data_IF_666240688699
#
_entry.id   IF_666240688699
#
_cell.length_a   1.000
_cell.length_b   1.000
_cell.length_c   1.000
_cell.angle_alpha   90.00
_cell.angle_beta   90.00
_cell.angle_gamma   90.00
#
_symmetry.space_group_name_H-M   'P 1'
#
loop_
_entity.id
_entity.type
_entity.pdbx_description
1 polymer ?
#
# COMPACT_ATOMS: atom_id res chain seq x y z
N UNK A 1 -16.24 6.25 -0.07
CA UNK A 1 -15.27 6.84 -1.17
C UNK A 1 -13.75 6.75 -0.54
N UNK A 2 -12.95 6.54 -0.50
CA UNK A 2 -12.06 5.77 -1.50
C UNK A 2 -12.23 4.90 -2.36
N UNK A 3 -11.99 4.76 -3.93
CA UNK A 3 -12.44 3.87 -4.41
C UNK A 3 -12.87 2.50 -4.16
N UNK A 4 -13.92 2.13 -4.00
CA UNK A 4 -14.34 0.63 -3.22
C UNK A 4 -13.20 -0.50 -3.42
N UNK A 5 -12.56 -1.04 -2.76
CA UNK A 5 -11.43 -1.71 -3.04
C UNK A 5 -11.83 -2.73 -3.89
N UNK A 6 -13.03 -3.37 -3.55
CA UNK A 6 -13.68 -4.60 -4.09
C UNK A 6 -13.98 -4.38 -5.44
N UNK A 7 -14.26 -2.79 -6.17
CA UNK A 7 -14.16 -2.80 -7.47
C UNK A 7 -12.93 -2.68 -8.05
N UNK A 8 -11.99 -2.31 -7.30
CA UNK A 8 -10.80 -2.56 -8.04
C UNK A 8 -10.49 -3.96 -8.49
N UNK A 9 -10.58 -4.65 -7.26
CA UNK A 9 -10.64 -6.10 -7.12
C UNK A 9 -11.13 -7.09 -8.17
N UNK A 10 -12.16 -6.37 -8.25
CA UNK A 10 -13.44 -6.92 -9.70
C UNK A 10 -12.87 -6.80 -10.91
N UNK A 11 -12.14 -5.40 -10.89
CA UNK A 11 -11.63 -5.16 -12.02
C UNK A 11 -10.46 -6.13 -12.50
N UNK A 12 -9.61 -6.26 -11.34
CA UNK A 12 -8.56 -7.18 -11.31
C UNK A 12 -8.98 -8.58 -11.96
N UNK A 13 -9.33 -8.83 -11.29
CA UNK A 13 -10.07 -10.38 -11.86
C UNK A 13 -10.61 -11.07 -13.11
N UNK A 14 -11.72 -9.72 -13.25
CA UNK A 14 -12.55 -9.77 -14.94
C UNK A 14 -10.97 -9.39 -16.01
N UNK A 15 -10.08 -8.82 -15.51
CA UNK A 15 -8.94 -8.82 -16.42
C UNK A 15 -7.91 -9.75 -16.66
N UNK A 16 -8.07 -10.61 -15.34
CA UNK A 16 -7.05 -11.74 -15.30
C UNK A 16 -8.21 -13.28 -15.91
N UNK A 17 -9.27 -13.15 -15.95
CA UNK A 17 -10.31 -14.14 -16.10
C UNK A 17 -10.00 -15.07 -16.98
N UNK A 18 -9.84 -16.23 -17.31
CA UNK A 18 -9.82 -17.62 -18.16
C UNK A 18 -11.04 -17.27 -18.74
N UNK A 19 -11.21 -17.02 -19.93
CA UNK A 19 -12.73 -17.40 -20.67
C UNK A 19 -12.71 -18.35 -21.34
N UNK A 20 -13.60 -19.29 -20.31
CA UNK A 20 -14.47 -20.97 -20.56
C UNK A 20 -15.54 -20.95 -21.48
N UNK A 21 -16.40 -20.09 -21.32
CA UNK A 21 -17.68 -19.72 -22.72
C UNK A 21 -18.05 -18.20 -22.16
N UNK A 22 -18.27 -17.59 -23.55
CA UNK A 22 -18.57 -15.93 -23.42
C UNK A 22 -19.57 -15.54 -24.60
N UNK A 23 -20.90 -15.20 -24.04
CA UNK A 23 -21.02 -14.09 -25.14
C UNK A 23 -20.72 -13.03 -25.85
N UNK A 24 -19.28 -12.62 -25.77
CA UNK A 24 -18.47 -11.19 -25.57
C UNK A 24 -18.50 -10.62 -25.08
N UNK A 25 -19.59 -10.25 -24.17
CA UNK A 25 -19.44 -9.00 -22.99
C UNK A 25 -18.25 -9.38 -22.02
N UNK A 26 -17.63 -10.81 -21.58
CA UNK A 26 -16.46 -10.17 -20.92
C UNK A 26 -14.97 -9.98 -21.53
N UNK A 27 -15.01 -10.36 -22.75
CA UNK A 27 -13.80 -10.05 -23.79
C UNK A 27 -13.89 -8.38 -24.21
N UNK A 28 -15.49 -8.02 -24.10
CA UNK A 28 -15.46 -6.61 -24.09
C UNK A 28 -14.88 -5.63 -22.57
N UNK A 29 -15.34 -5.73 -21.78
CA UNK A 29 -15.06 -5.47 -20.26
C UNK A 29 -13.08 -5.67 -20.44
N UNK A 30 -12.69 -7.00 -20.66
CA UNK A 30 -11.46 -7.17 -20.99
C UNK A 30 -10.14 -6.49 -21.53
N UNK A 31 -10.86 -6.18 -22.85
CA UNK A 31 -10.78 -4.98 -23.69
C UNK A 31 -10.39 -3.58 -22.85
N UNK A 32 -11.83 -3.32 -22.38
CA UNK A 32 -11.38 -1.71 -21.63
C UNK A 32 -10.69 -2.12 -20.28
N UNK A 33 -10.44 -2.73 -19.87
CA UNK A 33 -9.44 -2.98 -18.65
C UNK A 33 -8.13 -2.58 -19.17
N UNK A 34 -7.43 -3.05 -20.55
CA UNK A 34 -6.52 -3.55 -20.93
C UNK A 34 -5.17 -1.56 -20.88
N UNK A 35 -6.40 -0.87 -20.58
CA UNK A 35 -6.40 0.57 -20.26
C UNK A 35 -6.38 0.66 -19.46
N UNK A 36 -5.40 1.93 -18.23
CA UNK A 36 -5.58 1.65 -16.54
C UNK A 36 -5.86 3.49 -16.99
N UNK A 37 -6.57 3.84 -16.38
CA UNK A 37 -6.75 5.56 -16.41
C UNK A 37 -5.74 6.12 -15.73
N UNK A 38 -5.33 7.52 -15.91
CA UNK A 38 -4.16 8.15 -15.28
C UNK A 38 -4.52 8.71 -13.91
N UNK A 39 -5.90 9.21 -14.47
CA UNK A 39 -7.01 9.85 -13.11
C UNK A 39 -7.11 9.14 -11.76
N UNK A 40 -7.35 8.21 -12.37
CA UNK A 40 -7.34 6.68 -11.48
C UNK A 40 -6.00 6.62 -10.41
N UNK A 41 -4.96 6.58 -10.93
CA UNK A 41 -3.96 6.51 -10.50
C UNK A 41 -3.62 7.13 -9.73
N UNK A 42 -3.37 8.89 -9.67
CA UNK A 42 -3.42 9.73 -9.29
C UNK A 42 -4.09 10.04 -7.89
N UNK A 43 -5.87 9.85 -8.16
CA UNK A 43 -7.21 9.84 -7.16
C UNK A 43 -6.63 9.06 -5.91
N UNK A 44 -5.96 7.72 -6.83
CA UNK A 44 -5.88 6.39 -5.85
C UNK A 44 -4.58 6.84 -4.54
N UNK A 45 -3.55 7.36 -5.29
CA UNK A 45 -2.79 7.75 -3.97
C UNK A 45 -2.51 8.79 -3.48
N UNK A 46 -3.78 9.62 -3.97
CA UNK A 46 -3.94 10.91 -2.73
C UNK A 46 -5.01 10.47 -1.53
N UNK A 47 -6.05 9.59 -2.09
CA UNK A 47 -6.30 8.86 -0.91
C UNK A 47 -6.11 8.06 -0.29
N UNK A 48 -5.10 7.39 -0.45
CA UNK A 48 -4.18 6.50 0.38
C UNK A 48 -3.45 6.96 1.21
N UNK A 49 -2.39 8.27 1.07
CA UNK A 49 -1.93 8.69 1.55
C UNK A 49 -2.26 9.56 2.84
N UNK A 50 -3.30 10.11 2.79
CA UNK A 50 -4.43 10.76 3.77
C UNK A 50 -3.77 10.25 5.03
N UNK A 51 -3.47 9.44 5.56
CA UNK A 51 -3.71 8.77 6.92
C UNK A 51 -2.31 9.08 7.20
N UNK A 52 -1.40 8.97 6.78
CA UNK A 52 0.13 9.44 6.58
C UNK A 52 0.44 10.63 6.94
N UNK A 53 -0.69 11.37 5.90
CA UNK A 53 -0.37 13.00 6.55
C UNK A 53 -0.80 13.85 8.26
N UNK A 54 -1.54 12.78 8.84
CA UNK A 54 -2.03 12.93 10.52
C UNK A 54 -1.51 12.69 11.08
N UNK A 55 -0.55 13.51 11.81
CA UNK A 55 0.74 13.06 12.83
C UNK A 55 0.18 12.71 13.86
N UNK A 56 -1.34 12.72 14.27
CA UNK A 56 -1.90 12.37 15.74
C UNK A 56 -2.18 10.70 15.07
N UNK A 57 -2.74 10.45 13.75
CA UNK A 57 -2.94 9.05 13.20
C UNK A 57 -0.83 8.28 13.76
N UNK A 58 0.29 8.91 13.23
CA UNK A 58 1.00 8.67 13.36
C UNK A 58 1.54 8.12 14.88
N UNK A 59 1.73 9.06 16.05
CA UNK A 59 1.54 9.09 17.47
C UNK A 59 0.71 7.88 18.54
N UNK A 60 -0.44 7.67 17.67
CA UNK A 60 -1.43 6.59 17.92
C UNK A 60 -0.66 5.22 17.91
N UNK A 61 -0.24 5.11 17.03
CA UNK A 61 0.69 3.91 16.59
C UNK A 61 1.44 3.73 17.29
N UNK A 62 2.43 4.80 17.64
CA UNK A 62 3.62 4.40 18.54
C UNK A 62 2.88 4.32 20.44
N UNK A 63 1.84 5.25 20.57
CA UNK A 63 1.39 4.79 21.65
C UNK A 63 0.70 3.45 22.01
N UNK A 64 0.72 2.56 20.79
CA UNK A 64 -0.21 1.44 20.66
C UNK A 64 1.70 0.81 21.01
N UNK A 65 2.71 0.78 20.67
CA UNK A 65 4.16 0.51 20.92
C UNK A 65 4.38 0.18 22.08
N UNK A 66 4.05 1.61 22.93
CA UNK A 66 4.37 1.61 24.18
C UNK A 66 3.40 0.90 25.07
N UNK A 67 2.59 0.90 24.58
CA UNK A 67 1.50 0.07 25.65
C UNK A 67 1.34 -1.27 25.64
N UNK A 68 2.38 -2.17 24.83
CA UNK A 68 2.89 -3.10 24.47
C UNK A 68 1.60 -4.06 23.45
N UNK A 69 0.56 -3.22 23.14
CA UNK A 69 -0.34 -3.58 22.52
C UNK A 69 -0.77 -4.33 20.82
N UNK A 70 0.05 -5.38 20.65
CA UNK A 70 0.25 -6.27 19.67
C UNK A 70 -0.47 -6.21 19.14
N UNK A 71 -1.89 -6.92 19.26
CA UNK A 71 -3.00 -7.11 18.16
C UNK A 71 -3.19 -5.67 17.22
N UNK A 72 -3.15 -4.66 18.42
CA UNK A 72 -4.00 -3.50 17.93
C UNK A 72 -2.99 -2.46 17.07
N UNK A 73 -1.86 -2.64 17.30
CA UNK A 73 -1.01 -2.15 16.08
C UNK A 73 -0.92 -2.68 14.96
N UNK A 74 -0.64 -4.61 15.13
CA UNK A 74 -0.40 -5.33 13.84
C UNK A 74 -1.66 -5.08 12.98
N UNK A 75 -3.01 -4.97 13.13
CA UNK A 75 -4.21 -4.44 12.19
C UNK A 75 -3.91 -3.04 12.21
N UNK A 76 -3.20 -2.02 12.68
CA UNK A 76 -2.63 -1.04 12.23
C UNK A 76 -1.95 -0.86 11.26
N UNK A 77 -1.11 -1.42 11.40
CA UNK A 77 0.67 -1.61 10.60
C UNK A 77 -0.02 -2.71 9.64
N UNK A 78 -0.91 -4.12 8.98
CA UNK A 78 -1.67 -4.12 7.77
C UNK A 78 -1.87 -3.65 7.08
N UNK A 79 -3.11 -2.49 7.70
CA UNK A 79 -3.59 -1.27 7.09
C UNK A 79 -2.77 -0.62 6.30
N UNK A 80 -1.65 -0.22 6.54
CA UNK A 80 -0.62 0.76 6.08
C UNK A 80 0.23 0.22 5.35
N UNK A 81 0.18 -1.72 5.33
CA UNK A 81 1.05 -2.26 4.05
C UNK A 81 -0.38 -2.51 3.27
N UNK A 82 -1.15 -2.20 3.18
CA UNK A 82 -2.35 -2.70 2.06
C UNK A 82 -2.68 -1.29 1.78
N UNK A 83 -2.36 -0.16 2.22
CA UNK A 83 -2.71 1.10 1.23
C UNK A 83 -0.92 1.32 0.45
N UNK A 84 0.29 1.56 1.48
CA UNK A 84 1.00 0.54 0.21
C UNK A 84 1.11 -0.15 -0.76
N UNK A 85 0.74 -1.25 -0.37
CA UNK A 85 0.64 -2.44 -1.78
C UNK A 85 -0.23 -1.70 -2.40
N UNK A 86 -1.82 -0.70 -2.60
CA UNK A 86 -2.25 0.34 -3.64
C UNK A 86 -1.68 1.26 -4.19
N UNK A 87 -1.06 1.68 -3.33
CA UNK A 87 -0.01 2.30 -4.06
C UNK A 87 0.97 1.95 -4.82
N UNK A 88 1.64 0.86 -5.08
CA UNK A 88 2.31 0.12 -5.65
C UNK A 88 1.56 -0.30 -7.03
N UNK A 89 0.33 -1.06 -6.94
CA UNK A 89 -0.84 -1.35 -7.88
C UNK A 89 -0.42 -0.05 -9.15
N UNK A 90 -1.06 1.23 -8.56
CA UNK A 90 -1.66 2.30 -8.73
C UNK A 90 -0.79 2.89 -9.74
N UNK A 91 1.19 3.08 -9.07
CA UNK A 91 2.12 3.26 -9.95
C UNK A 91 2.38 2.66 -10.84
N UNK A 92 2.52 1.15 -10.95
CA UNK A 92 2.72 0.14 -11.91
C UNK A 92 1.24 -0.02 -12.57
N UNK A 93 0.68 1.00 -12.67
CA UNK A 93 -0.34 0.34 -13.59
C UNK A 93 -1.13 -0.89 -13.73
N UNK A 94 -1.47 -1.71 -12.44
CA UNK A 94 -1.49 -2.55 -12.92
C UNK A 94 -3.35 -3.02 -11.26
N UNK A 95 -4.23 -3.35 -12.16
CA UNK A 95 -5.31 -3.37 -11.16
C UNK A 95 -5.33 -4.49 -9.82
N UNK A 96 -5.80 -3.95 -8.68
CA UNK A 96 -5.48 -4.59 -7.49
C UNK A 96 -5.95 -6.30 -7.76
N UNK A 97 -5.71 -6.65 -6.88
CA UNK A 97 -5.15 -8.62 -6.69
C UNK A 97 -5.76 -8.80 -5.40
N UNK A 98 -6.07 -10.42 -5.38
CA UNK A 98 -5.81 -10.51 -4.09
C UNK A 98 -4.01 -10.89 -3.32
N UNK A 99 -3.70 -10.67 -1.79
CA UNK A 99 -2.55 -10.37 -2.14
C UNK A 99 -1.94 -12.00 -1.63
N UNK A 100 -2.97 -12.80 -1.85
CA UNK A 100 -2.02 -14.17 -1.84
C UNK A 100 -1.40 -14.50 -2.87
N UNK A 101 -1.36 -13.80 -3.96
CA UNK A 101 -0.39 -13.92 -5.20
C UNK A 101 0.69 -12.56 -5.12
N UNK A 102 0.88 -12.05 -3.84
CA UNK A 102 1.76 -10.76 -4.18
C UNK A 102 2.92 -10.68 -4.67
N UNK A 103 3.70 -12.51 -4.65
CA UNK A 103 5.32 -12.76 -4.94
C UNK A 103 4.87 -11.97 -6.24
N UNK A 104 4.35 -12.96 -7.06
CA UNK A 104 4.06 -13.21 -8.27
C UNK A 104 3.78 -11.72 -9.49
N UNK A 105 3.37 -10.72 -8.16
CA UNK A 105 2.61 -9.74 -8.91
C UNK A 105 4.20 -8.65 -8.95
N UNK A 106 4.60 -9.15 -7.08
CA UNK A 106 5.56 -7.76 -7.17
C UNK A 106 6.37 -8.03 -8.41
N UNK A 107 6.64 -8.89 -8.71
CA UNK A 107 7.59 -9.28 -9.51
C UNK A 107 7.47 -8.86 -11.15
N UNK A 108 6.15 -8.89 -11.41
CA UNK A 108 5.95 -8.11 -12.87
C UNK A 108 5.84 -6.08 -12.14
N UNK A 109 6.16 -5.79 -11.30
CA UNK A 109 6.13 -4.68 -11.03
C UNK A 109 7.90 -3.86 -11.52
N UNK A 110 7.49 -2.88 -12.09
CA UNK A 110 9.03 -1.90 -12.83
C UNK A 110 9.58 -1.12 -11.51
N UNK A 111 8.30 -0.59 -10.53
CA UNK A 111 8.30 0.42 -9.37
C UNK A 111 8.40 -0.17 -8.44
N UNK A 112 9.31 -0.38 -7.17
CA UNK A 112 9.25 -1.19 -5.92
C UNK A 112 10.30 -1.04 -5.25
N UNK A 113 9.71 -0.37 -3.78
CA UNK A 113 11.08 -1.26 -3.14
C UNK A 113 11.78 -2.30 -2.92
N UNK A 114 13.05 -2.04 -3.13
CA UNK A 114 13.87 -3.73 -3.26
C UNK A 114 13.90 -4.61 -2.09
N UNK A 115 13.38 -5.90 -2.43
CA UNK A 115 13.05 -6.86 -1.59
C UNK A 115 11.73 -6.36 -0.77
N UNK A 116 10.96 -6.15 -1.39
CA UNK A 116 9.89 -5.48 -0.86
C UNK A 116 9.16 -6.61 -0.56
N UNK A 117 9.10 -8.30 -0.48
CA UNK A 117 8.77 -9.10 -0.10
C UNK A 117 8.97 -9.72 0.93
N UNK A 118 10.52 -9.20 1.02
CA UNK A 118 11.13 -9.97 2.16
C UNK A 118 10.91 -8.89 3.25
N UNK A 119 10.60 -7.84 3.31
CA UNK A 119 11.02 -6.77 4.29
C UNK A 119 9.64 -6.96 4.77
N UNK A 120 7.98 -6.69 3.90
CA UNK A 120 6.79 -7.53 4.55
C UNK A 120 6.53 -8.59 5.56
N UNK A 121 7.41 -9.70 5.56
CA UNK A 121 7.74 -10.81 5.82
C UNK A 121 8.18 -10.69 7.43
N UNK A 122 9.47 -9.88 7.20
CA UNK A 122 10.25 -9.51 8.34
C UNK A 122 9.76 -8.63 9.61
N UNK A 123 9.02 -8.10 8.54
CA UNK A 123 7.78 -6.90 9.37
C UNK A 123 6.89 -7.55 10.20
N UNK A 124 6.12 -8.89 10.10
CA UNK A 124 5.03 -9.32 10.14
C UNK A 124 5.56 -10.78 11.81
N UNK A 125 7.11 -11.05 10.68
CA UNK A 125 7.89 -12.02 11.55
C UNK A 125 8.71 -11.41 13.19
N UNK A 126 8.77 -9.88 12.92
CA UNK A 126 9.28 -9.35 14.15
C UNK A 126 8.65 -9.45 15.04
N UNK A 127 9.40 -9.90 16.26
CA UNK A 127 9.06 -9.91 17.77
C UNK A 127 9.22 -8.18 18.72
N UNK A 128 9.71 -7.88 18.01
CA UNK A 128 9.63 -6.47 18.55
C UNK A 128 8.76 -5.60 17.75
N UNK A 129 7.81 -4.78 18.80
CA UNK A 129 6.92 -4.01 18.22
C UNK A 129 7.05 -2.10 17.97
N UNK A 130 8.58 -2.30 18.04
CA UNK A 130 9.33 -1.23 18.12
C UNK A 130 9.91 -0.95 16.68
N UNK A 131 10.68 -2.06 16.45
CA UNK A 131 10.89 -2.80 14.83
C UNK A 131 10.40 -2.73 14.41
N UNK A 132 9.43 -3.67 14.61
CA UNK A 132 8.04 -3.73 13.66
C UNK A 132 7.43 -2.09 13.06
N UNK A 133 7.33 -1.26 14.05
CA UNK A 133 6.92 -0.11 13.49
C UNK A 133 7.67 0.83 12.41
N UNK A 134 9.19 0.68 13.01
CA UNK A 134 10.04 1.89 12.17
C UNK A 134 10.45 0.90 10.91
N UNK A 135 10.34 -0.99 11.02
CA UNK A 135 10.74 -0.78 9.46
C UNK A 135 9.34 -0.60 8.64
N UNK A 136 8.19 -0.56 9.13
CA UNK A 136 6.56 -0.17 8.31
C UNK A 136 6.90 1.08 7.79
N UNK A 137 7.22 1.68 8.71
CA UNK A 137 7.59 3.15 8.38
C UNK A 137 8.65 3.63 7.60
N UNK A 138 9.75 2.94 7.49
CA UNK A 138 10.53 2.91 6.83
C UNK A 138 10.45 2.81 5.04
N UNK A 139 9.18 1.59 5.14
CA UNK A 139 9.21 1.06 3.69
C UNK A 139 7.92 1.90 3.55
N UNK A 140 7.11 2.90 4.13
CA UNK A 140 6.47 3.76 3.77
C UNK A 140 7.45 4.92 2.90
N UNK A 141 7.93 5.38 4.33
CA UNK A 141 9.07 6.39 3.40
C UNK A 141 9.11 6.08 2.06
N UNK A 142 9.84 4.91 2.31
CA UNK A 142 10.44 4.44 0.58
C UNK A 142 9.89 4.18 -0.94
N UNK A 143 8.76 4.02 0.06
CA UNK A 143 7.52 4.01 -1.69
C UNK A 143 7.62 5.45 -1.68
N UNK A 144 7.07 6.12 -0.85
CA UNK A 144 6.29 7.44 -1.12
C UNK A 144 7.82 7.93 -1.63
N UNK A 145 8.46 8.02 -1.55
CA UNK A 145 9.94 8.46 -2.51
C UNK A 145 9.62 8.04 -3.71
N UNK A 146 9.09 7.02 -4.13
CA UNK A 146 9.59 6.49 -5.20
C UNK A 146 8.24 7.05 -6.52
N UNK A 147 7.20 7.87 -5.82
CA UNK A 147 6.14 8.55 -6.75
C UNK A 147 6.60 10.02 -7.10
N UNK A 148 6.36 10.72 -7.92
CA UNK A 148 6.47 11.97 -8.42
C UNK A 148 5.83 13.25 -7.41
N UNK A 149 6.90 14.02 -7.00
CA UNK A 149 6.99 15.12 -5.93
C UNK A 149 5.42 15.80 -6.01
N UNK A 150 5.38 15.84 -4.93
CA UNK A 150 3.50 16.63 -4.63
C UNK A 150 3.69 17.14 -3.04
N UNK A 151 2.97 18.19 -3.16
CA UNK A 151 2.75 18.80 -1.58
C UNK A 151 2.17 17.83 -1.11
N UNK A 152 1.14 17.04 -0.92
CA UNK A 152 0.69 15.93 0.06
C UNK A 152 1.82 14.54 0.15
N UNK A 153 2.66 14.51 -0.75
CA UNK A 153 3.45 13.60 -0.65
C UNK A 153 5.12 14.31 0.51
N UNK A 154 5.32 15.21 0.03
CA UNK A 154 6.50 15.84 0.72
C UNK A 154 5.59 15.95 2.14
N UNK A 155 4.26 16.38 3.08
CA UNK A 155 3.96 16.62 3.97
C UNK A 155 3.99 14.84 4.72
N UNK A 156 3.52 14.15 4.15
CA UNK A 156 3.35 12.68 4.49
C UNK A 156 4.50 12.15 4.47
N UNK A 157 5.58 12.11 4.03
CA UNK A 157 7.22 11.77 3.94
C UNK A 157 7.44 12.48 5.50
N UNK A 158 7.07 14.12 5.40
CA UNK A 158 7.95 14.58 6.56
C UNK A 158 7.56 14.58 7.70
N UNK A 159 5.74 13.98 7.95
CA UNK A 159 5.43 13.38 9.03
C UNK A 159 6.05 12.29 9.48
N UNK A 160 6.36 11.62 8.61
CA UNK A 160 6.53 10.18 9.34
C UNK A 160 8.46 9.74 9.27
N UNK A 161 8.93 10.76 8.86
CA UNK A 161 10.34 10.49 8.78
C UNK A 161 10.67 11.46 10.71
N UNK A 162 9.15 12.49 10.78
CA UNK A 162 9.96 13.06 12.00
C UNK A 162 9.23 12.29 13.43
N UNK A 163 8.35 11.43 12.91
CA UNK A 163 8.10 10.46 14.44
C UNK A 163 9.16 9.34 14.16
N UNK A 164 8.96 8.56 13.00
CA UNK A 164 10.56 7.90 13.06
C UNK A 164 11.55 8.16 14.15
N UNK A 165 12.62 9.85 13.74
CA UNK A 165 13.63 10.23 14.52
C UNK A 165 13.05 10.59 16.29
N UNK A 166 12.15 10.95 16.60
CA UNK A 166 11.16 10.87 17.42
C UNK A 166 11.10 9.45 18.47
N UNK A 167 10.61 8.41 17.69
CA UNK A 167 10.68 6.81 17.85
C UNK A 167 11.80 6.46 18.46
N UNK A 168 13.02 6.64 17.92
CA UNK A 168 14.67 6.00 18.25
C UNK A 168 15.46 6.76 19.19
N UNK A 169 14.75 7.87 19.54
CA UNK A 169 15.10 9.04 20.54
C UNK A 169 14.67 8.63 22.49
N UNK A 170 13.78 7.28 22.50
CA UNK A 170 13.19 7.80 23.33
C UNK A 170 13.02 5.77 23.93
#
# INVERSE_FOLDING_TARGET
>A
SVLDSGRLVVAGLIAQAIILRSRGLLLEWQQRLTHYPETLSAKLIVDLIEPWQSVHLVKVRWALVKRQQRFALTQRLTQDINNLLRILFAINKIWETDIKWLDKIVDQMTIKPVKLIERINEIFSCLSLSEKFCATIELIVETLKLLPPSTEIKQAITTLENNLVKSLRK
#
